data_IF_275583822091
#
_entry.id   IF_275583822091
#
_cell.length_a   1.000
_cell.length_b   1.000
_cell.length_c   1.000
_cell.angle_alpha   90.00
_cell.angle_beta   90.00
_cell.angle_gamma   90.00
#
_symmetry.space_group_name_H-M   'P 1'
#
loop_
_entity.id
_entity.type
_entity.pdbx_description
1 polymer ?
#
# COMPACT_ATOMS: atom_id res chain seq x y z
N UNK A 1 8.52 5.52 17.61
CA UNK A 1 9.39 4.32 17.05
C UNK A 1 10.14 4.80 15.75
N UNK A 2 11.00 3.83 15.97
CA UNK A 2 11.56 3.94 14.17
C UNK A 2 10.60 2.56 13.45
N UNK A 3 10.77 3.29 12.57
CA UNK A 3 10.06 2.11 11.43
C UNK A 3 11.12 1.42 10.92
N UNK A 4 11.30 -0.20 11.20
CA UNK A 4 12.61 -0.63 10.54
C UNK A 4 11.56 -1.82 9.15
N UNK A 5 12.20 -1.87 8.01
CA UNK A 5 11.83 -2.69 6.85
C UNK A 5 12.45 -3.74 6.53
N UNK A 6 12.40 -4.70 5.44
CA UNK A 6 13.47 -5.81 5.10
C UNK A 6 13.94 -5.57 4.03
N UNK A 7 15.29 -6.01 4.22
CA UNK A 7 16.36 -5.90 3.11
C UNK A 7 15.98 -6.69 1.96
N UNK A 8 16.32 -6.33 0.90
CA UNK A 8 16.38 -7.20 -0.67
C UNK A 8 16.79 -8.59 -0.56
N UNK A 9 16.37 -10.07 -0.52
CA UNK A 9 17.07 -10.95 -1.09
C UNK A 9 18.31 -10.39 -2.13
N UNK A 10 19.86 -10.72 -1.93
CA UNK A 10 21.02 -10.49 -2.93
C UNK A 10 21.27 -9.23 -3.62
N UNK A 11 20.31 -8.34 -2.96
CA UNK A 11 21.06 -6.65 -2.53
C UNK A 11 21.35 -6.62 -1.29
N UNK A 12 22.39 -6.64 -0.94
CA UNK A 12 22.98 -5.74 -0.04
C UNK A 12 22.83 -4.58 0.46
N UNK A 13 23.10 -3.32 -0.65
CA UNK A 13 22.73 -2.04 -0.71
C UNK A 13 20.94 -1.59 -0.51
N UNK A 14 20.17 -2.65 -0.76
CA UNK A 14 18.69 -2.01 -0.45
C UNK A 14 17.66 -2.75 0.40
N UNK A 15 16.89 -1.59 0.43
CA UNK A 15 15.43 -2.02 1.58
C UNK A 15 13.85 -1.93 0.53
N UNK A 16 13.34 -3.17 1.12
CA UNK A 16 12.07 -2.43 0.26
C UNK A 16 11.11 -1.49 1.19
N UNK A 17 10.28 -0.85 0.67
CA UNK A 17 9.08 0.13 0.86
C UNK A 17 8.32 0.34 0.09
N UNK A 18 6.90 0.38 0.57
CA UNK A 18 6.14 1.29 -0.32
C UNK A 18 5.80 2.75 0.29
N UNK A 19 5.50 3.00 -0.65
CA UNK A 19 4.68 4.76 -0.47
C UNK A 19 3.23 4.35 0.23
N UNK A 20 2.94 4.88 1.09
CA UNK A 20 1.16 4.32 1.53
C UNK A 20 0.23 5.07 0.35
N UNK A 21 0.38 6.60 -0.04
CA UNK A 21 -0.65 6.51 -0.99
C UNK A 21 -1.09 5.44 -2.00
N UNK A 22 0.72 5.21 -2.46
CA UNK A 22 -0.28 3.67 -3.18
C UNK A 22 -0.61 2.98 -2.75
N UNK A 23 -0.21 2.06 -2.01
CA UNK A 23 -1.12 1.31 -1.08
C UNK A 23 -2.63 1.50 -0.98
N UNK A 24 -2.72 2.80 -0.92
CA UNK A 24 -4.40 3.31 -0.23
C UNK A 24 -5.10 3.85 -1.59
N UNK A 25 -4.59 3.89 -2.74
CA UNK A 25 -5.00 3.67 -3.81
C UNK A 25 -5.12 2.56 -4.48
N UNK A 26 -4.18 1.55 -4.03
CA UNK A 26 -4.60 -0.04 -4.50
C UNK A 26 -5.69 -0.60 -3.47
N UNK A 27 -5.85 -0.27 -2.49
CA UNK A 27 -7.16 -0.70 -1.52
C UNK A 27 -7.99 -0.08 -2.46
N UNK A 28 -8.29 0.86 -2.47
CA UNK A 28 -9.51 1.82 -2.74
C UNK A 28 -10.12 0.96 -4.33
N UNK A 29 -9.44 1.00 -5.25
CA UNK A 29 -9.91 0.11 -6.32
C UNK A 29 -9.96 -1.44 -5.98
N UNK A 30 -9.30 -1.84 -5.34
CA UNK A 30 -9.72 -3.38 -4.97
C UNK A 30 -11.39 -3.16 -4.45
N UNK A 31 -11.77 -2.12 -3.56
CA UNK A 31 -12.91 -2.15 -3.11
C UNK A 31 -14.12 -1.83 -4.09
N UNK A 32 -13.62 -0.84 -5.17
CA UNK A 32 -14.47 -0.78 -6.29
C UNK A 32 -14.83 -1.73 -7.05
N UNK A 33 -13.75 -2.61 -7.14
CA UNK A 33 -13.63 -3.96 -8.01
C UNK A 33 -14.53 -4.79 -7.15
N UNK A 34 -14.35 -5.02 -6.26
CA UNK A 34 -15.52 -5.94 -4.96
C UNK A 34 -17.21 -5.44 -5.01
N UNK A 35 -17.32 -3.98 -5.11
CA UNK A 35 -18.28 -2.88 -5.18
C UNK A 35 -19.23 -3.75 -6.63
N UNK A 36 -18.46 -3.38 -7.96
CA UNK A 36 -18.94 -3.42 -9.11
C UNK A 36 -19.53 -5.19 -9.13
N UNK A 37 -18.70 -5.93 -8.94
CA UNK A 37 -18.38 -7.60 -9.29
C UNK A 37 -19.77 -7.89 -8.02
N UNK A 38 -20.32 -7.89 -7.16
CA UNK A 38 -20.67 -8.37 -6.01
C UNK A 38 -22.25 -8.03 -5.86
N UNK A 39 -22.41 -6.97 -5.97
CA UNK A 39 -24.08 -6.11 -5.72
C UNK A 39 -24.69 -6.03 -6.44
N UNK A 40 -26.32 -6.20 -6.82
CA UNK A 40 -27.30 -6.12 -7.74
C UNK A 40 -27.55 -4.82 -7.19
N UNK A 41 -27.74 -3.96 -8.33
CA UNK A 41 -28.09 -2.17 -7.67
C UNK A 41 -29.51 -1.76 -8.35
N UNK A 42 -30.71 -2.92 -9.12
CA UNK A 42 -31.72 -2.47 -9.05
C UNK A 42 -32.91 -1.77 -8.50
N UNK A 43 -32.81 -2.09 -7.05
CA UNK A 43 -33.70 -1.81 -6.23
C UNK A 43 -33.05 -0.77 -4.87
N UNK A 44 -31.93 0.19 -5.75
CA UNK A 44 -31.46 0.40 -4.26
C UNK A 44 -31.63 2.53 -5.17
N UNK A 45 -32.13 3.06 -3.31
CA UNK A 45 -32.27 4.71 -3.71
C UNK A 45 -31.37 5.61 -4.27
N UNK A 46 -31.65 6.40 -4.90
CA UNK A 46 -30.60 7.26 -5.77
C UNK A 46 -29.10 7.74 -4.04
N UNK A 47 -29.37 7.48 -3.09
CA UNK A 47 -28.41 7.68 -2.03
C UNK A 47 -27.61 6.85 -1.55
N UNK A 48 -27.96 5.38 -2.00
CA UNK A 48 -27.00 4.33 -2.07
C UNK A 48 -27.15 3.67 -3.16
N UNK A 49 -27.71 3.80 -4.65
CA UNK A 49 -26.91 3.68 -5.79
C UNK A 49 -25.84 3.81 -6.23
N UNK A 50 -25.58 3.07 -7.24
CA UNK A 50 -23.98 2.48 -7.75
C UNK A 50 -23.66 3.86 -8.17
N UNK A 51 -24.21 5.07 -8.82
CA UNK A 51 -24.01 6.57 -8.86
C UNK A 51 -23.35 7.18 -7.73
N UNK A 52 -24.04 7.21 -6.07
CA UNK A 52 -23.75 7.67 -5.44
C UNK A 52 -22.20 7.37 -4.79
N UNK A 53 -22.62 5.58 -4.80
CA UNK A 53 -21.04 4.88 -4.08
C UNK A 53 -19.96 5.32 -5.34
N UNK A 54 -19.85 5.58 -6.41
CA UNK A 54 -18.80 5.80 -7.21
C UNK A 54 -18.53 7.36 -7.31
N UNK A 55 -19.60 8.29 -6.81
CA UNK A 55 -18.75 9.62 -6.70
C UNK A 55 -18.01 9.50 -5.23
N UNK A 56 -18.96 8.63 -4.06
CA UNK A 56 -17.98 8.25 -3.20
C UNK A 56 -16.46 8.18 -3.21
N UNK A 57 -16.67 7.17 -3.84
CA UNK A 57 -15.13 6.33 -4.07
C UNK A 57 -13.58 7.57 -5.02
N UNK A 58 -14.64 8.23 -6.00
CA UNK A 58 -13.85 9.54 -6.48
C UNK A 58 -13.50 10.51 -5.50
N UNK A 59 -14.67 11.02 -4.57
CA UNK A 59 -14.07 11.99 -3.47
C UNK A 59 -12.94 11.19 -2.50
N UNK A 60 -12.91 9.76 -2.19
CA UNK A 60 -11.82 9.13 -1.42
C UNK A 60 -10.41 9.10 -2.11
N UNK A 61 -10.84 9.50 -3.46
CA UNK A 61 -9.54 9.28 -3.92
C UNK A 61 -8.89 10.42 -4.54
N UNK A 62 -9.70 11.36 -4.97
CA UNK A 62 -8.76 12.77 -4.92
C UNK A 62 -8.49 13.41 -2.87
N UNK A 63 -9.11 12.97 -2.37
CA UNK A 63 -8.66 13.16 -0.70
C UNK A 63 -7.18 12.42 -0.57
N UNK A 64 -7.29 11.02 -0.86
CA UNK A 64 -6.01 10.52 -0.91
C UNK A 64 -5.14 10.69 -1.71
N UNK A 65 -4.97 11.19 -3.15
CA UNK A 65 -4.22 11.93 -3.67
C UNK A 65 -4.07 13.28 -3.52
N UNK A 66 -4.48 13.89 -2.87
CA UNK A 66 -4.50 15.71 -2.07
C UNK A 66 -3.31 15.23 -1.18
N UNK A 67 -3.73 14.74 0.26
CA UNK A 67 -2.93 14.31 1.10
C UNK A 67 -1.41 13.89 0.61
N UNK A 68 -1.41 12.62 -0.09
CA UNK A 68 -0.36 12.08 -0.74
C UNK A 68 0.35 11.38 0.12
N UNK A 69 0.07 10.97 0.98
CA UNK A 69 1.15 10.70 2.18
C UNK A 69 2.33 9.51 1.94
N UNK A 70 3.12 9.87 2.04
CA UNK A 70 4.80 9.43 1.63
C UNK A 70 5.15 8.68 2.89
N UNK A 71 4.53 8.14 3.85
CA UNK A 71 5.03 7.63 4.71
C UNK A 71 5.34 5.75 3.92
N UNK A 72 6.99 5.70 4.38
CA UNK A 72 7.23 4.41 4.05
C UNK A 72 6.13 3.32 4.89
N UNK A 73 5.28 2.48 3.97
CA UNK A 73 5.10 1.37 4.45
C UNK A 73 6.07 0.42 4.63
N UNK A 74 6.32 -0.27 6.07
CA UNK A 74 7.48 -1.17 5.80
C UNK A 74 6.80 -2.84 5.58
N UNK A 75 7.57 -3.26 5.14
CA UNK A 75 7.60 -4.83 4.94
C UNK A 75 7.80 -5.37 6.26
N UNK A 76 7.13 -6.43 6.83
CA UNK A 76 7.47 -7.72 7.67
C UNK A 76 6.63 -8.92 7.10
N UNK A 77 7.30 -9.65 7.78
CA UNK A 77 7.02 -11.66 7.43
C UNK A 77 6.20 -11.81 8.17
N UNK A 78 4.58 -11.87 7.62
CA UNK A 78 3.39 -12.59 8.58
C UNK A 78 3.44 -13.94 9.20
N UNK A 79 3.72 -14.05 10.60
CA UNK A 79 4.03 -15.40 11.31
C UNK A 79 2.93 -16.12 11.21
N UNK A 80 1.94 -16.43 10.22
CA UNK A 80 0.98 -16.98 9.71
C UNK A 80 1.20 -18.08 8.80
N UNK A 81 1.47 -16.79 7.19
CA UNK A 81 1.81 -17.37 6.54
C UNK A 81 3.25 -17.29 5.82
N UNK A 82 3.73 -16.57 7.02
CA UNK A 82 5.56 -16.25 6.16
C UNK A 82 5.63 -15.22 5.26
N UNK A 83 5.12 -14.82 4.30
CA UNK A 83 4.63 -14.07 3.19
C UNK A 83 5.19 -12.15 3.67
N UNK A 84 5.52 -11.68 3.23
CA UNK A 84 6.03 -10.29 3.26
C UNK A 84 4.95 -9.53 2.77
N UNK A 85 4.50 -8.50 3.93
CA UNK A 85 3.22 -7.61 3.77
C UNK A 85 3.43 -6.43 4.24
N UNK A 86 3.03 -5.43 3.86
CA UNK A 86 3.24 -3.90 4.18
C UNK A 86 2.19 -3.19 5.62
N UNK A 87 2.39 -2.53 6.64
CA UNK A 87 2.05 -2.29 7.85
C UNK A 87 1.16 -0.89 7.78
N UNK A 88 0.03 -0.49 8.09
CA UNK A 88 -0.49 0.58 7.93
C UNK A 88 -0.76 2.21 8.81
N UNK A 89 -0.11 1.49 9.85
CA UNK A 89 -0.32 2.59 11.13
C UNK A 89 0.81 3.88 11.02
N UNK A 90 0.58 4.66 10.62
CA UNK A 90 1.55 5.62 10.11
C UNK A 90 0.90 7.22 10.16
N UNK A 91 1.56 8.64 10.47
CA UNK A 91 1.09 9.90 10.61
C UNK A 91 0.99 10.45 8.58
N UNK A 92 0.46 10.90 8.77
CA UNK A 92 -0.12 12.56 7.33
C UNK A 92 0.14 13.51 7.22
N UNK A 93 0.29 13.99 5.88
CA UNK A 93 0.25 15.77 5.44
C UNK A 93 0.12 15.32 4.42
N UNK A 94 -0.50 16.79 3.94
CA UNK A 94 -0.83 16.97 2.12
C UNK A 94 0.03 17.16 1.35
N UNK A 95 0.23 17.06 0.31
CA UNK A 95 1.57 17.50 -1.04
C UNK A 95 1.41 17.33 -2.03
N UNK A 96 2.16 17.81 -3.53
CA UNK A 96 2.53 17.48 -4.67
C UNK A 96 2.31 15.90 -5.24
N UNK A 97 0.71 15.54 -5.63
CA UNK A 97 1.29 14.23 -6.00
C UNK A 97 1.84 13.52 -7.72
N UNK A 98 2.30 15.03 -7.95
CA UNK A 98 2.61 14.03 -9.45
C UNK A 98 4.03 13.94 -9.46
N UNK A 99 5.16 14.86 -8.79
CA UNK A 99 6.39 14.58 -8.29
C UNK A 99 6.30 13.27 -6.98
N UNK A 100 5.33 12.88 -6.67
CA UNK A 100 5.50 11.78 -5.58
C UNK A 100 5.47 10.60 -6.87
N UNK A 101 4.31 10.29 -7.61
CA UNK A 101 5.09 9.77 -9.19
C UNK A 101 5.95 9.61 -9.42
N UNK A 102 6.54 10.68 -10.11
CA UNK A 102 7.47 10.60 -10.45
C UNK A 102 8.64 10.28 -9.83
N UNK A 103 8.99 10.47 -8.48
CA UNK A 103 9.69 10.14 -7.75
C UNK A 103 10.20 8.55 -7.13
N UNK A 104 8.03 7.58 -7.18
CA UNK A 104 8.18 6.52 -6.92
C UNK A 104 8.54 5.54 -7.98
N UNK A 105 8.13 6.11 -9.35
CA UNK A 105 8.71 5.85 -10.73
C UNK A 105 10.62 5.22 -10.95
N UNK A 106 11.08 6.43 -10.14
CA UNK A 106 12.33 6.32 -10.47
C UNK A 106 13.17 4.84 -9.39
N UNK A 107 11.98 5.18 -8.41
CA UNK A 107 12.88 4.25 -7.51
C UNK A 107 12.07 2.34 -7.54
N UNK A 108 11.07 2.68 -8.62
CA UNK A 108 10.40 1.42 -8.23
C UNK A 108 11.36 0.52 -8.77
N UNK A 109 11.39 -0.73 -7.77
CA UNK A 109 11.66 -2.13 -8.24
C UNK A 109 11.36 -2.31 -9.67
N UNK A 110 13.03 -2.89 -10.10
CA UNK A 110 12.92 -3.18 -11.20
C UNK A 110 12.72 -4.97 -11.92
N UNK A 111 13.10 -5.79 -10.77
CA UNK A 111 13.24 -6.68 -10.79
C UNK A 111 12.15 -7.26 -9.86
N UNK A 112 11.43 -8.73 -10.02
CA UNK A 112 11.09 -8.84 -8.43
C UNK A 112 12.35 -9.85 -7.81
N UNK A 113 11.78 -9.69 -6.53
CA UNK A 113 12.69 -10.40 -5.24
C UNK A 113 11.95 -11.47 -4.89
N UNK A 114 12.73 -12.50 -4.04
CA UNK A 114 12.19 -13.48 -3.55
C UNK A 114 11.78 -13.40 -2.12
N UNK A 115 10.07 -12.94 -2.23
CA UNK A 115 9.07 -12.72 -1.16
C UNK A 115 9.37 -13.45 -0.01
N UNK A 116 9.88 -14.96 -0.28
CA UNK A 116 10.03 -16.11 1.00
C UNK A 116 11.50 -16.06 1.47
N UNK A 117 12.49 -15.52 0.50
CA UNK A 117 13.98 -15.66 0.92
C UNK A 117 14.35 -14.47 2.13
N UNK A 118 15.01 -15.55 3.25
CA UNK A 118 15.08 -14.70 4.48
C UNK A 118 16.34 -13.99 4.58
N UNK A 119 16.98 -12.77 4.86
CA UNK A 119 18.45 -12.23 4.78
C UNK A 119 18.59 -12.73 5.99
N UNK A 120 19.58 -13.66 6.54
CA UNK A 120 20.07 -14.15 8.25
C UNK A 120 21.16 -12.74 8.67
N UNK A 121 21.79 -12.12 7.97
CA UNK A 121 21.79 -10.63 8.28
C UNK A 121 21.35 -9.65 8.07
N UNK A 122 20.32 -9.60 8.24
CA UNK A 122 19.66 -8.31 8.51
C UNK A 122 19.87 -7.74 9.55
N UNK A 123 21.27 -6.65 9.56
CA UNK A 123 21.42 -5.87 11.14
C UNK A 123 20.36 -5.03 11.49
N UNK A 124 18.84 -4.84 11.19
CA UNK A 124 17.93 -4.79 11.44
C UNK A 124 17.23 -5.02 12.62
N UNK A 125 17.49 -6.62 12.12
CA UNK A 125 16.64 -7.55 13.40
C UNK A 125 15.47 -7.46 13.12
N UNK A 126 14.64 -7.46 11.95
CA UNK A 126 12.71 -7.22 11.88
C UNK A 126 12.14 -8.44 11.59
N UNK A 127 13.20 -9.69 11.51
CA UNK A 127 12.62 -10.36 10.56
C UNK A 127 11.13 -11.15 10.31
N UNK A 128 10.33 -11.38 11.76
CA UNK A 128 8.84 -11.32 11.41
C UNK A 128 8.14 -10.17 12.35
N UNK A 129 6.62 -10.61 12.41
CA UNK A 129 5.66 -10.08 13.38
C UNK A 129 4.65 -10.81 13.62
N UNK A 130 3.86 -10.95 14.91
CA UNK A 130 2.53 -11.45 14.84
C UNK A 130 1.05 -9.97 14.74
N UNK A 131 0.57 -10.04 14.01
CA UNK A 131 -0.66 -9.12 13.72
C UNK A 131 -1.59 -9.27 15.25
#
# INVERSE_FOLDING_TARGET
MRNKTLPIPDDDSHYIVSLSVFHQLHCLNRLRLAIYGGVDWTDEDDSLGITHIDHCINALRQSLMCSADLTPLTWRRDLEDGVAKEVMEVVHTCRDFDAVIEWGRDRQLQKAFNFTKMVESDPLGWNTYAA
#
